data_IF_390606201876
#
_entry.id   IF_390606201876
#
_cell.length_a   1.000
_cell.length_b   1.000
_cell.length_c   1.000
_cell.angle_alpha   90.00
_cell.angle_beta   90.00
_cell.angle_gamma   90.00
#
_symmetry.space_group_name_H-M   'P 1'
#
loop_
_entity.id
_entity.type
_entity.pdbx_description
1 polymer ?
#
# COMPACT_ATOMS: atom_id res chain seq x y z
N UNK A 1 -12.26 10.62 16.15
CA UNK A 1 -13.28 11.50 15.28
C UNK A 1 -13.06 12.71 14.92
N UNK A 2 -12.44 13.29 16.33
CA UNK A 2 -12.09 15.05 16.20
C UNK A 2 -11.08 14.99 15.26
N UNK A 3 -10.26 14.89 14.74
CA UNK A 3 -9.72 14.78 13.75
C UNK A 3 -9.85 14.91 12.39
N UNK A 4 -10.77 14.01 11.80
CA UNK A 4 -11.54 14.07 11.10
C UNK A 4 -12.25 14.90 10.65
N UNK A 5 -12.96 15.71 11.67
CA UNK A 5 -13.75 16.77 11.45
C UNK A 5 -12.97 17.64 11.27
N UNK A 6 -12.10 17.68 11.51
CA UNK A 6 -10.77 18.67 11.37
C UNK A 6 -9.98 18.73 9.97
N UNK A 7 -10.54 17.96 9.04
CA UNK A 7 -10.60 17.58 7.64
C UNK A 7 -8.39 16.65 8.25
N UNK A 8 -8.19 16.33 8.83
CA UNK A 8 -7.25 15.54 8.61
C UNK A 8 -8.07 14.01 8.02
N UNK A 9 -6.67 13.16 7.39
CA UNK A 9 -7.08 12.34 6.91
C UNK A 9 -5.76 11.17 6.81
N UNK A 10 -6.10 9.87 7.63
CA UNK A 10 -4.93 9.08 7.56
C UNK A 10 -4.21 9.04 5.97
N UNK A 11 -2.85 9.32 6.14
CA UNK A 11 -1.43 9.02 5.20
C UNK A 11 -1.12 8.28 5.15
N UNK A 12 -0.67 7.65 6.67
CA UNK A 12 0.23 6.59 6.45
C UNK A 12 -0.20 5.88 7.69
N UNK A 13 -0.05 4.34 7.63
CA UNK A 13 0.07 3.46 8.92
C UNK A 13 0.96 2.34 8.50
N UNK A 14 1.41 1.99 9.74
CA UNK A 14 2.44 0.73 10.03
C UNK A 14 2.31 0.35 11.31
N UNK A 15 2.75 -0.72 11.34
CA UNK A 15 2.85 -1.57 12.98
C UNK A 15 3.98 -2.35 12.79
N UNK A 16 4.11 -3.10 14.35
CA UNK A 16 5.13 -3.91 14.33
C UNK A 16 4.71 -5.23 14.59
N UNK A 17 5.55 -6.19 15.11
CA UNK A 17 5.42 -8.06 15.43
C UNK A 17 4.76 -8.21 17.03
N UNK A 18 5.55 -6.63 17.65
CA UNK A 18 4.73 -6.85 19.36
C UNK A 18 3.20 -6.13 19.11
N UNK A 19 2.49 -6.05 18.39
CA UNK A 19 1.14 -5.59 18.08
C UNK A 19 0.73 -4.00 18.15
N UNK A 20 2.10 -3.61 18.31
CA UNK A 20 1.91 -1.73 18.50
C UNK A 20 2.07 -0.68 17.09
N UNK A 21 1.46 0.29 16.43
CA UNK A 21 1.07 0.41 15.72
C UNK A 21 1.07 2.41 15.71
N UNK A 22 1.60 2.57 14.39
CA UNK A 22 1.29 4.14 14.44
C UNK A 22 0.62 4.88 13.69
N UNK A 23 -0.06 5.67 13.47
CA UNK A 23 -0.43 6.24 11.98
C UNK A 23 -0.40 7.49 12.12
N UNK A 24 -0.48 7.97 10.94
CA UNK A 24 0.02 9.43 10.52
C UNK A 24 -1.52 9.94 10.29
N UNK A 25 -1.70 11.21 10.37
CA UNK A 25 -3.02 11.81 9.74
C UNK A 25 -2.25 13.06 9.19
N UNK A 26 -2.75 13.49 7.85
CA UNK A 26 -2.54 14.94 7.73
C UNK A 26 -3.75 15.74 7.22
N UNK A 27 -3.25 16.92 6.95
CA UNK A 27 -4.33 17.54 6.00
C UNK A 27 -3.57 18.15 4.87
N UNK A 28 -4.99 18.92 4.28
CA UNK A 28 -4.80 18.92 2.64
C UNK A 28 -4.17 17.86 1.83
N UNK A 29 -5.20 16.91 2.32
CA UNK A 29 -5.05 15.63 1.33
C UNK A 29 -6.01 16.14 0.15
N UNK A 30 -6.14 15.55 -0.83
CA UNK A 30 -7.01 15.66 -1.75
C UNK A 30 -8.47 14.55 -1.35
N UNK A 31 -8.38 13.88 -0.02
CA UNK A 31 -8.94 12.82 0.40
C UNK A 31 -10.52 13.54 0.39
N UNK A 32 -11.40 13.25 0.48
CA UNK A 32 -12.92 13.51 1.40
C UNK A 32 -13.64 12.97 1.74
N UNK A 33 -13.73 11.30 2.00
CA UNK A 33 -14.12 10.18 2.46
C UNK A 33 -13.14 9.58 2.98
N UNK A 34 -13.43 9.06 4.35
CA UNK A 34 -11.76 7.85 4.55
C UNK A 34 -12.56 7.09 5.15
N UNK A 35 -12.18 5.55 5.05
CA UNK A 35 -12.75 4.25 6.01
C UNK A 35 -11.63 3.31 6.28
N UNK A 36 -11.79 2.73 7.50
CA UNK A 36 -10.15 1.70 7.36
C UNK A 36 -11.19 0.47 7.89
N UNK A 37 -10.37 -0.60 7.83
CA UNK A 37 -10.92 -1.92 8.46
C UNK A 37 -8.94 -2.74 9.25
N UNK A 38 -9.35 -2.91 10.51
CA UNK A 38 -8.80 -3.81 10.94
C UNK A 38 -9.17 -5.07 10.64
N UNK A 39 -8.06 -6.29 10.73
CA UNK A 39 -8.86 -7.43 10.68
C UNK A 39 -7.70 -8.32 10.76
N UNK A 40 -7.83 -9.81 11.35
CA UNK A 40 -6.89 -10.67 11.79
C UNK A 40 -6.59 -11.66 9.97
N UNK A 41 -7.74 -11.45 9.38
CA UNK A 41 -7.30 -11.61 7.99
C UNK A 41 -7.72 -11.17 6.64
N UNK A 42 -7.03 -11.05 5.80
CA UNK A 42 -6.74 -9.40 4.55
C UNK A 42 -8.62 -9.54 4.11
N UNK A 43 -8.83 -8.32 4.38
CA UNK A 43 -10.05 -8.34 4.65
C UNK A 43 -10.58 -7.66 2.92
N UNK A 44 -10.69 -8.95 1.80
CA UNK A 44 -10.91 -8.99 0.20
C UNK A 44 -12.17 -8.16 0.13
N UNK A 45 -12.91 -9.09 0.96
CA UNK A 45 -14.54 -8.94 0.56
C UNK A 45 -14.98 -7.13 1.02
N UNK A 46 -14.79 -6.46 1.88
CA UNK A 46 -14.74 -5.22 2.02
C UNK A 46 -13.73 -4.45 1.47
N UNK A 47 -12.88 -4.32 0.97
CA UNK A 47 -12.00 -4.32 0.14
C UNK A 47 -12.68 -3.75 -1.42
N UNK A 48 -13.73 -4.99 -1.93
CA UNK A 48 -14.03 -5.01 -3.04
C UNK A 48 -15.42 -4.50 -2.80
N UNK A 49 -16.18 -4.28 -1.50
CA UNK A 49 -17.13 -3.48 -1.29
C UNK A 49 -16.86 -2.01 -1.46
N UNK A 50 -16.26 -1.85 -0.90
CA UNK A 50 -15.54 -0.30 -1.15
C UNK A 50 -14.86 0.15 -2.26
N UNK A 51 -14.81 -0.48 -2.97
CA UNK A 51 -14.07 -0.11 -4.67
C UNK A 51 -15.37 0.23 -5.64
N UNK A 52 -16.54 -0.55 -5.07
CA UNK A 52 -17.99 -0.27 -5.65
C UNK A 52 -18.36 0.79 -5.25
N UNK A 53 -18.13 1.15 -4.07
CA UNK A 53 -18.47 2.48 -3.49
C UNK A 53 -17.47 3.94 -3.60
N UNK A 54 -16.48 3.48 -4.32
CA UNK A 54 -15.70 4.71 -5.18
C UNK A 54 -14.74 4.74 -4.09
N UNK A 55 -14.31 4.47 -3.11
CA UNK A 55 -13.11 4.55 -2.63
C UNK A 55 -11.85 3.56 -2.75
N UNK A 56 -10.81 3.91 -2.68
CA UNK A 56 -9.37 3.24 -3.05
C UNK A 56 -8.72 3.27 -1.87
N UNK A 57 -7.68 1.86 -1.79
CA UNK A 57 -6.62 1.51 -0.87
C UNK A 57 -5.54 2.81 -1.14
N UNK A 58 -5.83 3.38 0.04
CA UNK A 58 -4.84 4.63 0.02
C UNK A 58 -3.23 4.41 0.83
N UNK A 59 -3.29 3.29 2.09
CA UNK A 59 -2.47 3.18 2.96
C UNK A 59 -2.95 1.31 3.40
N UNK A 60 -1.55 0.76 3.74
CA UNK A 60 -1.65 -0.76 4.30
C UNK A 60 -0.85 -0.86 5.23
N UNK A 61 -0.46 -1.46 6.41
CA UNK A 61 -0.09 -1.51 7.01
C UNK A 61 -0.08 -3.11 8.15
N UNK A 62 0.80 -3.65 8.81
CA UNK A 62 0.28 -4.61 9.48
C UNK A 62 0.97 -4.20 10.91
N UNK A 63 0.38 -5.22 11.99
CA UNK A 63 0.97 -5.62 13.59
C UNK A 63 0.41 -6.58 13.79
N UNK A 64 1.62 -7.50 13.85
CA UNK A 64 1.38 -8.90 14.25
C UNK A 64 0.73 -9.65 12.82
N UNK A 65 -0.12 -10.60 12.63
CA UNK A 65 -0.83 -10.70 12.26
C UNK A 65 -2.51 -10.24 11.45
N UNK A 66 -2.32 -8.45 12.08
CA UNK A 66 -3.67 -8.33 11.81
C UNK A 66 -2.97 -6.96 10.76
N UNK A 67 -4.06 -7.24 9.83
CA UNK A 67 -3.94 -6.32 8.72
C UNK A 67 -4.58 -4.87 9.06
N UNK A 68 -4.34 -3.66 8.66
CA UNK A 68 -4.74 -2.56 8.82
C UNK A 68 -4.64 -2.16 7.26
N UNK A 69 -5.85 -1.77 6.72
CA UNK A 69 -6.38 -1.25 5.14
C UNK A 69 -7.01 0.12 5.68
N UNK A 70 -6.77 1.01 4.90
CA UNK A 70 -6.85 2.44 4.43
C UNK A 70 -7.73 2.97 3.39
N UNK A 71 -8.93 3.32 3.13
CA UNK A 71 -9.39 3.54 1.78
C UNK A 71 -9.92 4.93 2.37
N UNK A 72 -9.44 5.63 0.51
CA UNK A 72 -9.97 7.10 0.87
C UNK A 72 -10.52 7.29 -0.68
N UNK A 73 -11.77 8.12 -0.63
CA UNK A 73 -12.48 9.09 -1.02
C UNK A 73 -11.50 9.78 -2.36
N UNK A 74 -11.44 10.13 -3.80
CA UNK A 74 -10.88 10.92 -4.44
C UNK A 74 -8.53 10.64 -4.20
N UNK A 75 -8.58 9.72 -3.78
CA UNK A 75 -7.58 9.26 -4.36
C UNK A 75 -6.83 9.41 -5.30
N UNK A 76 -7.28 9.89 -6.76
CA UNK A 76 -6.73 9.66 -7.95
C UNK A 76 -6.23 8.91 -8.68
N UNK A 77 -7.17 7.22 -8.21
CA UNK A 77 -7.09 6.25 -8.91
C UNK A 77 -8.21 6.01 -9.61
N UNK A 78 -8.15 5.48 -10.95
CA UNK A 78 -9.33 4.77 -11.79
C UNK A 78 -9.54 3.64 -11.30
N UNK A 79 -8.91 2.87 -11.26
CA UNK A 79 -8.77 1.84 -10.94
C UNK A 79 -7.74 1.16 -10.05
N UNK A 80 -8.37 -0.27 -9.62
CA UNK A 80 -7.29 -0.51 -8.42
C UNK A 80 -7.27 -2.79 -8.14
N UNK A 81 -6.33 -3.60 -8.39
CA UNK A 81 -6.36 -4.14 -7.89
C UNK A 81 -5.36 -4.95 -7.07
N UNK A 82 -5.54 -6.16 -6.00
CA UNK A 82 -4.52 -6.70 -5.08
C UNK A 82 -3.89 -7.83 -5.90
N UNK A 83 -3.01 -8.03 -5.41
CA UNK A 83 -2.21 -9.44 -5.55
C UNK A 83 -2.26 -9.59 -4.24
N UNK A 84 -2.15 -11.26 -3.22
CA UNK A 84 -2.05 -11.44 -2.31
C UNK A 84 -1.68 -12.73 -2.49
N UNK A 85 -0.65 -13.12 -1.85
CA UNK A 85 -0.13 -14.56 -1.71
C UNK A 85 0.78 -15.13 -0.51
N UNK A 86 0.97 -15.74 -0.38
CA UNK A 86 1.99 -16.56 1.11
C UNK A 86 3.48 -16.18 0.52
N UNK A 87 3.97 -15.99 -0.51
CA UNK A 87 4.79 -15.64 -1.26
C UNK A 87 5.42 -14.28 -1.76
N UNK A 88 6.33 -14.04 -2.53
CA UNK A 88 6.34 -12.28 -3.42
C UNK A 88 5.61 -13.46 -4.61
N UNK A 89 4.42 -11.79 -4.88
CA UNK A 89 4.03 -12.56 -6.28
C UNK A 89 4.48 -12.11 -7.94
N UNK A 90 6.01 -12.58 -7.64
CA UNK A 90 6.67 -11.91 -8.98
C UNK A 90 5.91 -11.66 -10.25
N UNK A 91 4.96 -13.09 -10.79
CA UNK A 91 4.48 -13.03 -12.00
C UNK A 91 3.13 -12.42 -12.13
N UNK A 92 2.63 -12.40 -11.07
CA UNK A 92 1.64 -11.25 -10.58
C UNK A 92 1.68 -10.03 -11.26
N UNK A 93 3.05 -9.35 -10.32
CA UNK A 93 3.60 -7.43 -10.38
C UNK A 93 3.79 -7.41 -11.61
N UNK A 94 4.29 -8.64 -12.57
CA UNK A 94 4.91 -7.77 -13.88
C UNK A 94 3.64 -7.79 -14.63
N UNK A 95 2.64 -9.23 -15.08
CA UNK A 95 1.44 -8.82 -15.93
C UNK A 95 0.96 -7.59 -15.22
N UNK A 96 0.60 -7.00 -13.83
CA UNK A 96 -0.23 -5.90 -13.82
C UNK A 96 0.28 -4.91 -14.19
N UNK A 97 1.99 -4.62 -14.36
CA UNK A 97 2.88 -3.80 -14.84
C UNK A 97 2.49 -3.27 -16.50
N UNK A 98 2.51 -4.68 -16.97
CA UNK A 98 2.22 -4.60 -18.66
C UNK A 98 0.97 -4.27 -19.08
N UNK A 99 -0.05 -4.27 -17.66
CA UNK A 99 -1.43 -3.82 -17.94
C UNK A 99 -1.73 -2.07 -17.69
N UNK A 100 -0.51 -1.33 -17.41
CA UNK A 100 -0.57 -0.42 -17.10
C UNK A 100 -0.77 -0.24 -15.10
N UNK A 101 -0.82 -0.98 -14.46
CA UNK A 101 -1.20 -0.81 -13.21
C UNK A 101 0.30 -0.24 -12.18
N UNK A 102 0.44 0.13 -11.27
CA UNK A 102 1.36 0.18 -10.67
C UNK A 102 1.42 0.13 -9.11
N UNK A 103 2.87 -0.58 -8.53
CA UNK A 103 2.19 -0.64 -6.78
C UNK A 103 1.95 0.73 -5.71
N UNK A 104 0.86 1.36 -5.36
CA UNK A 104 0.59 2.10 -4.43
C UNK A 104 0.33 2.18 -3.37
N UNK A 105 0.36 0.37 -2.87
CA UNK A 105 0.76 0.36 -1.53
C UNK A 105 0.92 -1.14 -1.00
N UNK A 106 1.89 -1.72 -0.20
CA UNK A 106 2.35 -2.66 0.19
C UNK A 106 1.96 -3.08 1.44
N UNK A 107 1.74 -4.72 1.94
CA UNK A 107 1.67 -4.72 3.76
C UNK A 107 2.11 -6.34 3.83
N UNK A 108 2.76 -7.01 5.05
CA UNK A 108 2.77 -8.09 4.79
C UNK A 108 2.81 -7.78 6.39
N UNK A 109 2.48 -9.80 6.59
CA UNK A 109 1.92 -10.32 7.99
C UNK A 109 3.70 -11.36 7.36
N UNK A 110 4.10 -12.19 8.68
CA UNK A 110 5.05 -13.30 8.45
C UNK A 110 4.64 -14.77 7.35
N UNK A 111 3.20 -14.81 6.78
CA UNK A 111 2.68 -15.73 6.31
C UNK A 111 2.53 -15.32 4.98
N UNK A 112 2.02 -13.99 5.08
CA UNK A 112 1.52 -13.36 3.15
C UNK A 112 2.43 -11.90 3.09
N UNK A 113 2.20 -11.53 2.09
CA UNK A 113 2.32 -10.49 1.61
C UNK A 113 1.10 -10.12 0.59
N UNK A 114 0.85 -8.51 0.66
CA UNK A 114 -0.45 -8.06 -0.41
C UNK A 114 0.16 -6.86 -0.66
N UNK A 115 0.16 -6.49 -2.00
CA UNK A 115 0.37 -5.48 -2.61
C UNK A 115 -1.47 -5.23 -3.48
N UNK A 116 -1.22 -3.52 -3.35
CA UNK A 116 -2.30 -3.04 -3.83
C UNK A 116 -1.34 -2.53 -5.28
N UNK A 117 -2.26 -2.45 -6.69
CA UNK A 117 -1.74 -1.86 -7.82
C UNK A 117 -2.68 -1.24 -8.24
N UNK A 118 -2.67 -0.08 -8.57
CA UNK A 118 -3.51 1.20 -9.06
C UNK A 118 -3.05 1.88 -10.64
N UNK A 119 -4.55 2.12 -11.41
CA UNK A 119 -3.90 2.98 -12.37
C UNK A 119 -4.10 4.39 -12.17
N UNK A 120 -3.38 5.47 -11.90
CA UNK A 120 -3.33 6.43 -11.82
C UNK A 120 -4.24 7.35 -12.89
N UNK A 121 -5.25 7.75 -12.30
CA UNK A 121 -6.26 9.20 -13.06
C UNK A 121 -5.28 9.84 -14.24
N UNK A 122 -3.76 10.51 -14.17
CA UNK A 122 -3.25 11.15 -14.49
C UNK A 122 -1.96 10.15 -14.49
N UNK A 123 -1.57 9.95 -16.15
CA UNK A 123 -0.55 9.09 -16.46
C UNK A 123 0.90 9.75 -15.71
N UNK A 124 1.65 8.96 -14.86
CA UNK A 124 2.82 10.01 -14.61
C UNK A 124 3.67 10.22 -15.89
N UNK A 125 4.82 10.85 -15.84
CA UNK A 125 5.57 10.94 -16.91
C UNK A 125 6.67 9.77 -16.84
N UNK A 126 7.04 9.31 -16.14
CA UNK A 126 7.90 8.09 -15.88
C UNK A 126 6.93 6.61 -15.36
N UNK A 127 7.45 5.79 -15.44
CA UNK A 127 6.50 4.48 -15.44
C UNK A 127 7.30 3.46 -14.63
N UNK A 128 8.52 3.52 -14.48
CA UNK A 128 9.64 3.16 -13.90
C UNK A 128 9.41 2.55 -12.89
N UNK A 129 9.07 1.41 -12.12
CA UNK A 129 8.74 0.69 -10.78
C UNK A 129 9.66 -0.41 -10.65
N UNK A 130 10.50 -0.71 -9.40
CA UNK A 130 11.04 -1.61 -9.70
C UNK A 130 10.87 -2.33 -7.74
N UNK A 131 10.67 -3.49 -7.67
CA UNK A 131 10.73 -4.32 -6.20
C UNK A 131 12.15 -4.24 -5.90
N UNK A 132 12.74 -4.64 -4.82
CA UNK A 132 13.95 -5.47 -3.81
C UNK A 132 13.57 -6.03 -2.89
N UNK A 133 13.77 -7.09 -2.66
CA UNK A 133 13.85 -8.18 -1.42
C UNK A 133 15.06 -7.98 -0.73
N UNK A 134 15.49 -8.03 0.49
CA UNK A 134 16.49 -8.09 1.24
C UNK A 134 15.65 -7.96 2.72
N UNK A 135 17.36 -8.81 3.46
CA UNK A 135 16.54 -9.59 4.71
C UNK A 135 17.15 -8.03 5.68
N UNK A 136 18.05 -7.48 4.96
CA UNK A 136 18.55 -6.25 5.92
C UNK A 136 18.13 -4.53 4.98
N UNK A 137 17.82 -3.54 5.69
CA UNK A 137 17.41 -2.51 4.88
C UNK A 137 18.62 -2.10 3.60
N UNK A 138 18.38 -1.89 2.37
CA UNK A 138 18.92 -1.70 1.35
C UNK A 138 19.55 -0.49 1.44
N UNK A 139 20.26 0.31 2.13
CA UNK A 139 21.02 2.07 1.88
C UNK A 139 21.69 2.15 0.90
N UNK A 140 22.59 0.84 0.61
CA UNK A 140 23.24 1.15 -0.73
C UNK A 140 22.62 1.25 -1.95
N UNK A 141 21.68 0.56 -2.36
CA UNK A 141 20.82 0.11 -3.04
C UNK A 141 19.92 1.61 -3.14
N UNK A 142 19.35 1.92 -2.11
CA UNK A 142 18.48 2.92 -2.07
C UNK A 142 19.38 4.35 -2.77
N UNK A 143 20.36 4.71 -2.55
CA UNK A 143 21.45 5.65 -3.14
C UNK A 143 21.75 5.30 -4.73
N UNK A 144 22.29 4.16 -4.76
CA UNK A 144 22.42 4.02 -6.17
C UNK A 144 21.34 4.65 -7.20
N UNK A 145 19.76 4.24 -6.27
CA UNK A 145 18.80 4.54 -7.26
C UNK A 145 18.05 6.02 -7.33
N UNK A 146 18.86 6.49 -6.12
CA UNK A 146 18.21 7.74 -6.55
C UNK A 146 18.97 8.47 -7.43
N UNK A 147 20.19 8.52 -7.26
CA UNK A 147 21.21 8.86 -8.59
C UNK A 147 20.51 8.41 -9.72
N UNK A 148 19.46 7.81 -10.06
CA UNK A 148 19.16 7.26 -11.21
C UNK A 148 17.12 8.22 -11.57
N UNK A 149 17.18 8.84 -10.48
CA UNK A 149 15.88 9.57 -10.11
C UNK A 149 14.92 8.33 -9.83
N UNK A 150 15.30 7.23 -9.11
CA UNK A 150 14.15 6.76 -8.39
C UNK A 150 14.12 6.62 -6.93
N UNK A 151 12.50 6.49 -6.17
CA UNK A 151 12.49 6.79 -5.26
C UNK A 151 12.00 5.94 -4.34
N UNK A 152 11.89 5.98 -3.17
CA UNK A 152 10.99 4.60 -2.52
C UNK A 152 9.41 4.95 -2.42
N UNK A 153 8.72 4.27 -3.09
CA UNK A 153 7.39 4.49 -2.58
C UNK A 153 6.77 3.61 -1.95
N UNK A 154 6.94 2.68 -1.45
CA UNK A 154 6.80 2.02 -0.24
C UNK A 154 7.79 0.73 0.05
N UNK A 155 7.50 0.88 1.52
CA UNK A 155 8.60 -0.59 1.97
C UNK A 155 7.41 -1.54 3.05
N UNK A 156 7.84 -2.68 3.16
CA UNK A 156 6.60 -3.82 4.24
C UNK A 156 7.69 -4.47 4.45
N UNK A 157 7.77 -5.37 5.60
CA UNK A 157 8.22 -5.79 6.73
C UNK A 157 7.52 -7.45 6.21
N UNK A 158 7.76 -8.36 6.15
CA UNK A 158 7.26 -10.00 6.37
C UNK A 158 7.94 -11.10 5.56
N UNK A 159 7.47 -11.78 5.56
CA UNK A 159 8.28 -13.27 5.28
C UNK A 159 8.08 -13.48 3.47
N UNK A 160 8.97 -13.06 2.83
CA UNK A 160 9.52 -12.85 1.73
C UNK A 160 10.16 -13.50 0.49
N UNK A 161 10.63 -15.00 1.15
CA UNK A 161 11.49 -15.99 0.84
C UNK A 161 11.48 -16.97 2.08
N UNK A 162 11.26 -18.07 1.75
CA UNK A 162 11.99 -19.83 2.53
C UNK A 162 12.99 -19.41 3.10
#
# INVERSE_FOLDING_TARGET
MEQWEKNFYITAIAGATNGSSLVVMSKGTPYTQQSYKVSESFPYKWINKKWKEGFHVTSMGTAGNRWGVVMSRNAGYSDQVVELDFLYPSEGLHRRWESGYRITSSAGTPDQAAFILSIPKRKPLDETQETLRTSAFPSNHVKEKWAKNLYIASICYGRTAC
#
